data_IF_632734557297
#
_entry.id   IF_632734557297
#
_cell.length_a   1.000
_cell.length_b   1.000
_cell.length_c   1.000
_cell.angle_alpha   90.00
_cell.angle_beta   90.00
_cell.angle_gamma   90.00
#
_symmetry.space_group_name_H-M   'P 1'
#
loop_
_entity.id
_entity.type
_entity.pdbx_description
1 polymer ?
#
# COMPACT_ATOMS: atom_id res chain seq x y z
N UNK A 1 -61.94 71.13 26.99
CA UNK A 1 -62.77 70.75 26.45
C UNK A 1 -61.96 70.85 25.12
N UNK A 2 -62.20 69.50 24.19
CA UNK A 2 -62.37 70.05 22.84
C UNK A 2 -60.43 69.57 22.30
N UNK A 3 -59.76 68.84 22.00
CA UNK A 3 -59.94 67.71 20.59
C UNK A 3 -58.98 68.60 19.71
N UNK A 4 -58.57 67.68 19.21
CA UNK A 4 -57.85 67.36 17.41
C UNK A 4 -56.46 68.03 17.42
N UNK A 5 -55.34 67.06 16.67
CA UNK A 5 -54.71 66.67 15.34
C UNK A 5 -53.38 67.22 15.39
N UNK A 6 -51.89 67.05 14.56
CA UNK A 6 -52.22 66.15 14.14
C UNK A 6 -50.52 66.00 13.61
N UNK A 7 -50.28 64.28 12.98
CA UNK A 7 -49.66 63.49 13.05
C UNK A 7 -48.55 63.79 12.14
N UNK A 8 -46.99 63.22 12.39
CA UNK A 8 -46.37 62.71 11.16
C UNK A 8 -45.08 61.97 11.91
N UNK A 9 -44.64 61.35 11.89
CA UNK A 9 -44.50 59.84 10.71
C UNK A 9 -43.70 59.03 11.46
N UNK A 10 -43.52 57.82 11.96
CA UNK A 10 -42.89 56.99 11.92
C UNK A 10 -42.29 56.17 10.70
N UNK A 11 -41.63 55.69 10.18
CA UNK A 11 -41.07 54.87 9.24
C UNK A 11 -41.05 53.75 10.32
N UNK A 12 -41.56 52.60 9.81
CA UNK A 12 -41.99 50.95 10.23
C UNK A 12 -40.84 50.36 9.24
N UNK A 13 -39.67 50.22 9.17
CA UNK A 13 -38.62 49.45 8.73
C UNK A 13 -39.44 48.06 8.89
N UNK A 14 -39.50 47.11 7.18
CA UNK A 14 -40.13 45.92 7.06
C UNK A 14 -38.45 45.13 6.81
N UNK A 15 -38.37 44.38 8.37
CA UNK A 15 -37.45 43.44 8.17
C UNK A 15 -38.30 42.27 7.57
N UNK A 16 -37.23 42.16 6.39
CA UNK A 16 -37.76 40.61 5.78
C UNK A 16 -37.04 39.63 6.40
N UNK A 17 -37.39 38.11 7.10
CA UNK A 17 -36.22 37.42 7.59
C UNK A 17 -36.12 36.41 6.63
N UNK A 18 -34.98 36.52 5.72
CA UNK A 18 -34.27 35.86 4.69
C UNK A 18 -34.38 34.28 5.36
N UNK A 19 -35.43 33.53 5.40
CA UNK A 19 -35.01 31.95 6.04
C UNK A 19 -33.75 31.04 4.86
N UNK A 20 -32.68 30.86 4.87
CA UNK A 20 -32.07 29.98 4.38
C UNK A 20 -32.58 28.32 4.68
N UNK A 21 -33.16 28.12 3.63
CA UNK A 21 -33.12 26.55 3.79
C UNK A 21 -31.83 25.85 3.49
N UNK A 22 -31.60 25.38 3.95
CA UNK A 22 -30.19 24.49 4.41
C UNK A 22 -30.61 22.98 3.77
N UNK A 23 -30.62 22.63 2.28
CA UNK A 23 -30.87 20.94 2.04
C UNK A 23 -29.62 20.42 2.41
N UNK A 24 -29.78 19.64 3.30
CA UNK A 24 -28.93 18.40 3.83
C UNK A 24 -28.59 18.04 2.16
N UNK A 25 -27.33 17.90 1.72
CA UNK A 25 -27.17 16.72 0.50
C UNK A 25 -26.30 15.86 1.50
N UNK A 26 -26.69 14.88 1.14
CA UNK A 26 -25.64 13.53 1.66
C UNK A 26 -25.06 13.62 1.16
N UNK A 27 -23.70 13.86 1.45
CA UNK A 27 -22.16 13.47 0.90
C UNK A 27 -22.24 12.08 0.73
N UNK A 28 -22.39 11.31 -0.38
CA UNK A 28 -21.83 9.90 -0.64
C UNK A 28 -20.71 10.21 -1.00
N UNK A 29 -20.08 10.40 0.36
CA UNK A 29 -18.26 10.18 0.19
C UNK A 29 -18.60 8.98 -0.56
N UNK A 30 -17.75 8.81 -2.24
CA UNK A 30 -17.00 7.48 -2.44
C UNK A 30 -16.18 6.76 -1.31
N UNK A 31 -16.53 5.60 -1.22
CA UNK A 31 -15.20 4.87 -0.22
C UNK A 31 -14.71 4.66 -0.89
N UNK A 32 -13.75 5.00 -1.24
CA UNK A 32 -12.05 5.35 -1.29
C UNK A 32 -11.74 4.70 0.06
N UNK A 33 -11.40 3.17 -0.52
CA UNK A 33 -10.53 2.16 0.24
C UNK A 33 -9.24 3.31 0.10
N UNK A 34 -8.82 4.30 1.13
CA UNK A 34 -7.37 4.75 1.65
C UNK A 34 -6.49 3.78 1.43
N UNK A 35 -6.54 2.73 1.06
CA UNK A 35 -5.04 2.38 1.08
C UNK A 35 -4.21 3.49 1.60
N UNK A 36 -3.94 3.40 2.71
CA UNK A 36 -2.52 4.54 3.55
C UNK A 36 -1.43 4.05 2.83
N UNK A 37 -1.62 5.22 2.23
CA UNK A 37 -0.17 5.48 1.30
C UNK A 37 0.75 6.27 1.88
N UNK A 38 1.22 5.25 3.30
CA UNK A 38 2.16 5.77 3.68
C UNK A 38 3.36 5.56 2.95
N UNK A 39 4.21 6.04 2.04
CA UNK A 39 5.47 5.94 1.28
C UNK A 39 6.80 5.63 1.99
N UNK A 40 6.62 5.18 3.28
CA UNK A 40 7.38 4.51 4.99
C UNK A 40 6.20 2.86 4.78
N UNK A 41 7.95 2.21 5.54
CA UNK A 41 7.27 0.74 5.36
C UNK A 41 6.59 0.21 4.99
N UNK A 42 6.94 -0.08 2.93
CA UNK A 42 5.59 -0.53 2.10
C UNK A 42 7.16 -1.49 1.23
N UNK A 43 6.79 -2.76 1.35
CA UNK A 43 7.14 -3.69 0.50
C UNK A 43 6.37 -3.81 -0.51
N UNK A 44 7.07 -4.27 -2.13
CA UNK A 44 6.58 -5.04 -2.80
C UNK A 44 7.30 -5.96 -3.74
N UNK A 45 6.88 -6.83 -3.62
CA UNK A 45 6.94 -8.13 -4.09
C UNK A 45 6.23 -8.64 -5.86
N UNK A 46 7.42 -8.66 -6.31
CA UNK A 46 6.94 -9.50 -7.88
C UNK A 46 7.78 -10.69 -7.92
N UNK A 47 6.71 -11.97 -8.10
CA UNK A 47 6.99 -13.21 -8.30
C UNK A 47 6.63 -13.70 -9.81
N UNK A 48 7.32 -14.43 -10.44
CA UNK A 48 7.81 -14.84 -11.75
C UNK A 48 7.38 -16.32 -11.84
N UNK A 49 6.45 -16.61 -12.28
CA UNK A 49 6.17 -17.92 -12.67
C UNK A 49 5.88 -17.99 -14.51
N UNK A 50 6.63 -18.82 -14.95
CA UNK A 50 6.92 -19.56 -16.34
C UNK A 50 7.03 -18.17 -16.92
N UNK A 51 7.61 -17.26 -16.55
CA UNK A 51 7.83 -16.39 -17.16
C UNK A 51 6.72 -15.03 -17.23
N UNK A 52 5.70 -15.29 -16.40
CA UNK A 52 4.62 -14.19 -16.19
C UNK A 52 5.22 -13.52 -14.50
N UNK A 53 4.80 -11.92 -14.49
CA UNK A 53 5.32 -11.28 -13.38
C UNK A 53 4.26 -10.95 -12.73
N UNK A 54 4.04 -11.30 -11.62
CA UNK A 54 2.64 -11.04 -10.99
C UNK A 54 3.75 -9.81 -9.35
N UNK A 55 2.67 -8.74 -9.48
CA UNK A 55 3.42 -7.88 -8.69
C UNK A 55 2.59 -7.85 -7.15
N UNK A 56 2.82 -8.40 -5.63
CA UNK A 56 1.99 -8.08 -4.62
C UNK A 56 2.67 -6.96 -3.89
N UNK A 57 1.75 -6.36 -3.23
CA UNK A 57 2.18 -5.11 -2.05
C UNK A 57 1.58 -5.70 -0.56
N UNK A 58 3.31 -5.83 0.37
CA UNK A 58 3.20 -6.11 1.77
C UNK A 58 2.22 -4.97 2.44
N UNK A 59 1.22 -5.43 3.51
CA UNK A 59 0.94 -4.40 4.18
C UNK A 59 1.02 -5.31 5.37
N UNK A 60 1.79 -4.56 6.33
CA UNK A 60 1.95 -5.61 7.35
C UNK A 60 2.91 -6.94 6.82
N UNK A 61 3.01 -8.03 7.61
CA UNK A 61 3.14 -9.67 7.35
C UNK A 61 2.51 -9.86 6.68
N UNK A 62 1.15 -9.81 5.92
CA UNK A 62 0.43 -10.91 5.04
C UNK A 62 0.81 -9.28 3.65
N UNK A 63 1.25 -10.67 2.66
CA UNK A 63 1.07 -9.56 1.14
C UNK A 63 -0.55 -9.91 0.56
N UNK A 64 -0.89 -8.41 0.65
CA UNK A 64 -2.01 -8.06 0.42
C UNK A 64 -2.46 -8.63 -1.61
N UNK A 65 -3.17 -8.72 -1.96
CA UNK A 65 -4.14 -9.29 -3.47
C UNK A 65 -2.60 -8.55 -4.20
N UNK A 66 -2.85 -9.62 -5.40
CA UNK A 66 -2.32 -9.26 -6.50
C UNK A 66 -2.30 -7.96 -7.10
N UNK A 67 -1.36 -6.97 -7.09
CA UNK A 67 -1.32 -5.68 -7.44
C UNK A 67 -1.48 -5.52 -8.77
N UNK A 68 -1.44 -6.88 -9.93
CA UNK A 68 -1.65 -6.91 -11.29
C UNK A 68 -0.70 -7.78 -11.63
N UNK A 69 -0.81 -8.02 -13.22
CA UNK A 69 0.58 -8.08 -13.91
C UNK A 69 1.63 -7.12 -13.77
N UNK A 70 2.92 -7.45 -13.75
CA UNK A 70 4.11 -6.83 -13.83
C UNK A 70 5.26 -7.06 -15.02
N UNK A 71 5.84 -6.40 -15.52
CA UNK A 71 7.31 -6.33 -16.16
C UNK A 71 7.96 -6.34 -14.90
N UNK A 72 8.80 -7.90 -15.19
CA UNK A 72 10.01 -8.14 -13.99
C UNK A 72 10.59 -6.31 -13.78
N UNK A 73 11.13 -6.83 -12.83
CA UNK A 73 12.00 -5.46 -12.11
C UNK A 73 11.37 -4.44 -12.04
N UNK A 74 9.99 -3.69 -12.30
CA UNK A 74 9.05 -2.94 -12.07
C UNK A 74 8.94 -2.47 -10.77
N UNK A 75 9.60 -1.33 -10.31
CA UNK A 75 9.48 -1.29 -8.45
C UNK A 75 8.71 0.20 -8.83
N UNK A 76 7.36 0.22 -8.06
CA UNK A 76 6.36 1.30 -7.88
C UNK A 76 6.99 2.50 -7.56
N UNK A 77 6.58 3.70 -7.84
CA UNK A 77 7.17 4.96 -7.68
C UNK A 77 7.53 5.20 -6.45
N UNK A 78 8.56 5.90 -6.01
CA UNK A 78 9.11 6.05 -4.46
C UNK A 78 9.56 4.92 -4.06
N UNK A 79 9.78 4.05 -4.51
CA UNK A 79 10.56 2.59 -4.07
C UNK A 79 11.86 1.90 -4.55
N UNK A 80 12.74 1.19 -4.36
CA UNK A 80 14.22 1.00 -4.92
C UNK A 80 14.13 -0.21 -4.68
N UNK A 81 14.83 -0.71 -5.64
CA UNK A 81 14.99 -2.45 -5.59
C UNK A 81 16.19 -3.00 -5.07
N UNK A 82 15.48 -3.95 -4.08
CA UNK A 82 16.55 -4.44 -3.10
C UNK A 82 17.10 -5.56 -4.04
N UNK A 83 16.90 -6.16 -4.61
CA UNK A 83 17.54 -7.67 -5.70
C UNK A 83 16.11 -8.64 -6.29
N UNK A 84 16.81 -8.91 -7.44
CA UNK A 84 16.06 -10.24 -8.06
C UNK A 84 17.14 -11.42 -8.77
N UNK A 85 15.75 -12.37 -9.24
CA UNK A 85 16.74 -13.33 -9.60
C UNK A 85 15.15 -13.39 -11.31
N UNK A 86 16.00 -12.88 -12.44
CA UNK A 86 15.06 -12.91 -13.33
C UNK A 86 15.61 -14.89 -14.22
N UNK A 87 14.87 -15.40 -13.86
CA UNK A 87 14.52 -16.55 -13.89
C UNK A 87 13.50 -17.19 -14.33
N UNK A 88 12.72 -17.81 -14.95
CA UNK A 88 11.53 -18.63 -15.51
C UNK A 88 10.50 -18.78 -14.27
N UNK A 89 11.34 -18.72 -13.24
CA UNK A 89 10.38 -18.61 -11.81
C UNK A 89 11.03 -17.82 -10.41
N UNK A 90 11.58 -16.59 -11.05
CA UNK A 90 12.52 -16.11 -9.82
C UNK A 90 11.39 -15.03 -9.37
N UNK A 91 12.21 -13.77 -8.91
CA UNK A 91 11.48 -12.95 -8.13
C UNK A 91 12.36 -11.76 -8.46
N UNK A 92 11.62 -10.02 -8.03
CA UNK A 92 12.35 -9.12 -7.35
C UNK A 92 11.99 -8.32 -6.40
N UNK A 93 12.40 -8.00 -5.71
CA UNK A 93 12.26 -7.29 -4.43
C UNK A 93 12.30 -5.77 -4.47
N UNK A 94 11.34 -4.58 -4.08
CA UNK A 94 10.78 -3.30 -3.94
C UNK A 94 10.71 -3.18 -2.45
N UNK A 95 11.52 -2.02 -2.12
CA UNK A 95 10.91 -1.48 -1.12
C UNK A 95 11.25 0.15 -0.84
N UNK A 96 10.37 0.83 0.21
CA UNK A 96 10.44 2.07 0.42
C UNK A 96 12.04 2.43 0.85
N UNK A 97 12.51 3.83 0.57
CA UNK A 97 13.92 3.98 1.09
C UNK A 97 14.30 3.63 2.62
N UNK A 98 13.28 3.99 3.66
CA UNK A 98 13.55 3.88 4.90
C UNK A 98 13.34 2.60 5.67
N UNK A 99 12.76 1.16 4.42
CA UNK A 99 13.26 -0.09 4.62
C UNK A 99 14.29 -0.40 3.40
N UNK A 100 14.86 0.05 2.58
CA UNK A 100 15.59 -0.42 1.34
C UNK A 100 17.10 -0.40 2.14
N UNK A 101 17.38 1.17 2.82
CA UNK A 101 18.53 1.12 4.19
C UNK A 101 19.07 0.39 5.10
N UNK A 102 17.88 -0.26 5.21
CA UNK A 102 18.06 -1.33 6.50
C UNK A 102 18.73 -2.55 6.76
N UNK A 103 19.47 -2.89 5.74
CA UNK A 103 20.38 -3.76 5.81
C UNK A 103 19.84 -4.81 4.90
N UNK A 104 20.66 -6.10 5.20
CA UNK A 104 20.38 -7.19 4.45
C UNK A 104 18.64 -8.03 4.53
N UNK A 105 18.19 -8.31 3.37
CA UNK A 105 16.88 -8.94 3.56
C UNK A 105 17.45 -10.25 2.99
N UNK A 106 15.95 -11.43 3.32
CA UNK A 106 15.90 -12.57 2.99
C UNK A 106 14.73 -12.98 2.62
N UNK A 107 15.10 -13.59 1.23
CA UNK A 107 13.45 -14.10 0.32
C UNK A 107 13.90 -15.04 -0.03
N UNK A 108 12.24 -15.83 0.21
CA UNK A 108 12.19 -17.35 0.45
C UNK A 108 11.07 -17.15 -0.96
N UNK A 109 11.73 -18.18 -2.26
CA UNK A 109 10.69 -17.77 -3.30
C UNK A 109 10.17 -19.31 -3.08
N UNK A 110 9.10 -19.49 -3.31
CA UNK A 110 8.25 -20.79 -2.85
C UNK A 110 7.83 -21.39 -4.85
N UNK A 111 8.18 -21.86 -4.79
CA UNK A 111 7.86 -22.67 -6.83
C UNK A 111 7.23 -24.77 -6.42
N UNK A 112 6.47 -24.68 -6.65
CA UNK A 112 5.52 -25.76 -6.49
C UNK A 112 5.78 -26.35 -5.29
N UNK A 113 5.27 -25.83 -4.45
CA UNK A 113 5.54 -26.29 -3.20
C UNK A 113 7.05 -26.75 -2.39
N UNK A 114 8.19 -26.04 -3.22
CA UNK A 114 9.74 -25.96 -2.40
C UNK A 114 9.88 -25.18 -2.72
N UNK A 115 10.76 -24.57 -1.38
CA UNK A 115 11.47 -23.45 -1.03
C UNK A 115 12.83 -23.06 -1.48
N UNK A 116 13.26 -21.82 -2.15
CA UNK A 116 14.14 -21.85 -2.35
C UNK A 116 14.69 -20.44 -1.83
N UNK A 117 15.59 -20.21 -1.48
CA UNK A 117 16.34 -19.05 -0.86
C UNK A 117 17.51 -18.12 -1.44
N UNK A 118 17.18 -16.76 -1.20
CA UNK A 118 18.32 -15.58 -1.45
C UNK A 118 18.99 -14.74 -0.13
N UNK A 119 20.10 -14.01 -0.08
CA UNK A 119 20.22 -13.06 0.20
C UNK A 119 19.84 -12.08 -0.56
N UNK A 120 19.49 -11.10 0.10
CA UNK A 120 19.35 -9.88 -0.86
C UNK A 120 19.51 -8.44 -0.38
N UNK A 121 20.34 -8.47 -0.81
CA UNK A 121 20.58 -6.51 -0.57
C UNK A 121 21.14 -6.01 -1.67
N UNK A 122 20.99 -4.28 -1.54
CA UNK A 122 22.07 -3.44 -2.59
C UNK A 122 21.54 -3.27 -4.80
N UNK A 123 20.38 -4.55 -4.25
CA UNK A 123 19.91 -4.12 -6.16
C UNK A 123 20.34 -5.57 -6.23
N UNK A 124 21.29 -6.39 -5.46
CA UNK A 124 21.67 -8.02 -5.70
C UNK A 124 20.63 -9.10 -5.06
N UNK A 125 20.55 -10.38 -5.70
CA UNK A 125 19.81 -11.38 -5.04
C UNK A 125 21.03 -12.75 -5.18
N UNK A 126 21.66 -12.73 -4.12
CA UNK A 126 22.88 -13.85 -4.00
C UNK A 126 21.79 -15.25 -3.67
N UNK A 127 21.70 -16.80 -4.10
CA UNK A 127 21.52 -17.82 -3.92
C UNK A 127 22.04 -18.92 -3.01
N UNK A 128 21.00 -19.02 -1.93
CA UNK A 128 21.41 -19.45 -0.32
C UNK A 128 21.60 -20.75 -0.48
N UNK A 129 20.27 -21.32 -1.18
CA UNK A 129 19.91 -22.90 -1.32
C UNK A 129 18.63 -23.45 -0.87
N UNK A 130 18.29 -24.77 -0.81
CA UNK A 130 16.96 -24.87 -0.65
C UNK A 130 16.40 -24.66 0.89
N UNK A 131 15.22 -24.69 1.17
CA UNK A 131 14.72 -23.93 2.71
C UNK A 131 13.14 -24.75 2.89
N UNK A 132 12.71 -25.07 4.15
CA UNK A 132 11.63 -24.65 4.65
C UNK A 132 10.59 -23.23 4.33
N UNK A 133 9.67 -23.46 4.04
CA UNK A 133 9.11 -22.52 4.48
C UNK A 133 9.16 -21.30 5.81
N UNK A 134 9.01 -20.20 5.45
CA UNK A 134 9.18 -19.35 6.61
C UNK A 134 10.46 -19.34 7.92
N UNK A 135 10.99 -19.77 6.94
CA UNK A 135 12.37 -19.93 7.74
C UNK A 135 13.28 -18.47 7.86
N UNK A 136 13.06 -17.97 9.36
CA UNK A 136 13.83 -16.51 9.14
C UNK A 136 14.83 -17.29 10.23
N UNK A 137 15.89 -17.42 9.92
CA UNK A 137 16.99 -18.21 11.01
C UNK A 137 17.67 -16.41 11.18
N UNK A 138 16.79 -16.98 13.29
CA UNK A 138 17.58 -15.67 13.92
C UNK A 138 16.54 -14.34 13.64
N UNK A 139 16.08 -14.23 12.31
CA UNK A 139 15.29 -12.85 12.03
C UNK A 139 13.76 -12.61 12.03
N UNK A 140 13.32 -11.00 12.02
CA UNK A 140 11.95 -11.30 11.81
C UNK A 140 11.20 -11.63 10.67
N UNK A 141 9.79 -12.27 10.64
CA UNK A 141 9.24 -12.21 9.47
C UNK A 141 8.60 -10.84 8.93
N UNK A 142 8.86 -10.08 7.97
CA UNK A 142 8.76 -8.66 7.29
C UNK A 142 6.89 -8.91 6.45
N UNK A 143 7.03 -10.34 6.03
CA UNK A 143 5.82 -10.59 5.29
C UNK A 143 5.96 -11.62 4.50
N UNK A 144 5.16 -12.60 4.14
CA UNK A 144 4.92 -13.83 3.31
C UNK A 144 3.29 -13.62 2.32
N UNK A 145 3.50 -14.41 1.09
CA UNK A 145 2.11 -14.67 0.48
C UNK A 145 2.15 -16.44 0.70
N UNK A 146 1.49 -16.68 1.59
CA UNK A 146 1.63 -18.49 2.04
C UNK A 146 0.27 -19.08 1.14
N UNK A 147 1.28 -19.50 -0.17
CA UNK A 147 1.01 -20.53 -1.32
C UNK A 147 1.72 -21.57 -1.87
N UNK A 148 1.12 -22.58 -2.57
CA UNK A 148 2.65 -23.38 -3.15
C UNK A 148 3.19 -22.79 -3.91
N UNK A 149 3.07 -21.37 -4.60
CA UNK A 149 3.70 -20.43 -5.30
C UNK A 149 4.06 -19.25 -5.33
N UNK A 150 4.25 -18.86 -3.50
CA UNK A 150 4.54 -17.69 -3.34
C UNK A 150 5.70 -17.07 -2.72
N UNK A 151 5.92 -16.46 -1.15
CA UNK A 151 6.93 -15.75 -1.03
C UNK A 151 6.86 -15.63 0.46
N UNK A 152 8.33 -15.91 1.11
CA UNK A 152 8.42 -14.85 2.51
C UNK A 152 9.54 -14.56 2.56
N UNK A 153 9.28 -13.25 3.41
CA UNK A 153 10.65 -12.17 3.63
C UNK A 153 11.20 -12.56 4.99
N UNK A 154 12.06 -12.13 5.19
CA UNK A 154 12.72 -12.12 6.37
C UNK A 154 13.62 -11.08 6.89
N UNK A 155 14.14 -10.51 7.87
CA UNK A 155 15.03 -9.61 8.20
C UNK A 155 15.56 -9.90 9.23
N UNK A 156 17.35 -9.54 9.21
CA UNK A 156 18.05 -10.02 10.73
C UNK A 156 17.32 -8.57 11.96
#
# INVERSE_FOLDING_TARGET
>A
MINSTTMLGKVTTFFSLVVLAITSETITLPTVYAQSNSAKNTIYVGIVRNNKGFLHRLSGTQGDSNAGNARWDTCPENTILLGKDFQPNGFWLCASSDIADSGTFYFGNVVNNRGYYWEVSRGQAKPAGDVKWDTCWGGQLRGRLFTTNGFWICQP
#
